data_IF_409741669853
#
_entry.id   IF_409741669853
#
_cell.length_a   1.000
_cell.length_b   1.000
_cell.length_c   1.000
_cell.angle_alpha   90.00
_cell.angle_beta   90.00
_cell.angle_gamma   90.00
#
_symmetry.space_group_name_H-M   'P 1'
#
loop_
_entity.id
_entity.type
_entity.pdbx_description
1 polymer ?
#
# COMPACT_ATOMS: atom_id res chain seq x y z
N UNK A 1 -4.65 13.10 -14.71
CA UNK A 1 -3.08 12.99 -13.85
C UNK A 1 -2.12 12.24 -13.67
N UNK A 2 -1.43 11.45 -13.88
CA UNK A 2 -0.87 10.11 -13.34
C UNK A 2 0.41 10.44 -12.16
N UNK A 3 0.21 9.76 -11.69
CA UNK A 3 1.40 10.38 -10.22
C UNK A 3 2.01 8.91 -10.15
N UNK A 4 3.30 9.39 -9.18
CA UNK A 4 3.91 8.01 -9.08
C UNK A 4 3.93 8.13 -7.44
N UNK A 5 3.86 7.37 -6.65
CA UNK A 5 4.06 7.18 -5.17
C UNK A 5 5.14 5.94 -5.13
N UNK A 6 6.35 5.99 -4.12
CA UNK A 6 6.88 5.34 -3.63
C UNK A 6 7.17 5.46 -1.83
N UNK A 7 6.79 3.88 -2.16
CA UNK A 7 6.78 3.69 -0.11
C UNK A 7 7.62 2.66 -0.01
N UNK A 8 8.40 2.40 0.91
CA UNK A 8 9.42 2.11 1.77
C UNK A 8 9.15 1.44 2.90
N UNK A 9 9.01 0.44 3.36
CA UNK A 9 8.57 -0.29 4.62
C UNK A 9 10.09 0.04 5.28
N UNK A 10 9.86 0.66 6.74
CA UNK A 10 10.85 0.40 7.89
C UNK A 10 9.97 0.28 8.97
N UNK A 11 9.93 -0.99 9.01
CA UNK A 11 9.30 -1.84 10.36
C UNK A 11 10.33 -2.98 11.24
N UNK A 12 9.41 -2.99 12.10
CA UNK A 12 10.03 -4.30 12.66
C UNK A 12 9.72 -5.47 12.31
N UNK A 13 11.14 -6.59 12.66
CA UNK A 13 10.72 -7.49 11.86
C UNK A 13 9.67 -8.85 12.15
N UNK A 14 8.51 -8.52 13.19
CA UNK A 14 8.05 -9.10 13.43
C UNK A 14 6.56 -8.28 13.21
N UNK A 15 6.60 -7.16 12.01
CA UNK A 15 5.57 -6.36 11.65
C UNK A 15 5.82 -6.42 10.31
N UNK A 16 4.29 -6.54 9.50
CA UNK A 16 3.80 -5.79 7.89
C UNK A 16 3.45 -4.40 7.55
N UNK A 17 4.25 -4.06 6.58
CA UNK A 17 3.21 -2.67 5.84
C UNK A 17 2.40 -3.10 5.03
N UNK A 18 1.04 -3.09 4.83
CA UNK A 18 0.24 -3.49 4.21
C UNK A 18 -0.42 -2.21 3.55
N UNK A 19 -0.13 -1.89 2.12
CA UNK A 19 -0.86 -1.23 1.17
C UNK A 19 -2.51 -1.68 0.58
N UNK A 20 -3.12 -0.78 0.69
CA UNK A 20 -4.14 -1.05 -0.45
C UNK A 20 -4.63 0.01 -1.02
N UNK A 21 -4.98 -0.39 -2.62
CA UNK A 21 -5.07 0.25 -3.40
C UNK A 21 -6.60 0.45 -3.70
N UNK A 22 -7.39 1.15 -3.89
CA UNK A 22 -8.61 1.26 -4.36
C UNK A 22 -8.69 2.21 -5.82
N UNK A 23 -9.51 1.75 -6.67
CA UNK A 23 -10.00 2.45 -7.91
C UNK A 23 -11.48 2.65 -8.14
N UNK A 24 -11.68 3.73 -7.71
CA UNK A 24 -13.55 4.60 -7.61
C UNK A 24 -14.01 4.32 -6.73
N UNK A 25 -14.85 4.32 -6.27
CA UNK A 25 -16.24 4.12 -5.14
C UNK A 25 -16.77 3.05 -5.20
N UNK A 26 -16.58 2.06 -6.13
CA UNK A 26 -17.14 0.87 -5.99
C UNK A 26 -15.87 0.15 -5.83
N UNK A 27 -15.26 0.23 -5.82
CA UNK A 27 -14.08 -0.59 -5.23
C UNK A 27 -13.92 -0.94 -4.23
N UNK A 28 -14.72 -2.15 -3.82
CA UNK A 28 -15.07 -2.49 -1.82
C UNK A 28 -13.58 -3.22 -1.88
N UNK A 29 -13.04 -3.70 -2.63
CA UNK A 29 -11.78 -5.15 -2.32
C UNK A 29 -10.67 -4.80 -2.44
N UNK A 30 -10.38 -3.77 -3.69
CA UNK A 30 -9.09 -2.96 -3.72
C UNK A 30 -8.39 -3.78 -4.22
N UNK A 31 -6.80 -3.62 -4.24
CA UNK A 31 -5.67 -4.63 -4.25
C UNK A 31 -4.87 -4.31 -2.90
N UNK A 32 -4.36 -5.18 -2.04
CA UNK A 32 -3.81 -5.42 -0.84
C UNK A 32 -1.83 -5.42 -1.39
N UNK A 33 -0.74 -5.07 -1.09
CA UNK A 33 0.08 -5.38 -0.99
C UNK A 33 1.01 -5.59 0.37
N UNK A 34 1.53 -6.72 0.76
CA UNK A 34 2.28 -6.83 1.80
C UNK A 34 3.32 -6.48 2.06
N UNK A 35 4.38 -5.87 2.38
CA UNK A 35 5.56 -5.34 2.46
C UNK A 35 6.17 -6.26 3.70
N UNK A 36 7.51 -6.04 3.39
CA UNK A 36 8.43 -6.19 5.10
C UNK A 36 9.26 -5.61 4.96
N UNK A 37 10.00 -5.26 6.11
CA UNK A 37 11.10 -4.30 6.65
C UNK A 37 12.18 -4.21 5.55
N UNK A 38 12.49 -3.20 4.55
CA UNK A 38 13.21 -2.94 3.45
C UNK A 38 12.42 -3.45 2.40
N UNK A 39 11.71 -3.06 2.10
CA UNK A 39 10.97 -3.39 0.83
C UNK A 39 10.60 -1.92 0.17
N UNK A 40 10.83 -2.07 -1.26
CA UNK A 40 10.18 -0.55 -1.46
C UNK A 40 9.46 -1.13 -2.50
N UNK A 41 8.19 -0.29 -2.95
CA UNK A 41 7.54 -0.70 -4.36
C UNK A 41 7.07 0.63 -4.76
N UNK A 42 6.75 0.87 -6.12
CA UNK A 42 6.43 2.19 -6.54
C UNK A 42 4.65 1.59 -6.99
N UNK A 43 3.83 3.42 -6.73
CA UNK A 43 2.56 2.90 -7.00
C UNK A 43 2.17 3.94 -7.77
N UNK A 44 1.35 3.59 -8.91
CA UNK A 44 0.88 4.15 -9.55
C UNK A 44 -0.61 4.94 -9.23
N UNK A 45 -0.86 6.32 -9.24
CA UNK A 45 -1.81 6.88 -8.64
C UNK A 45 -2.87 7.58 -9.66
N UNK A 46 -3.84 7.70 -9.99
CA UNK A 46 -4.63 8.59 -10.80
C UNK A 46 -5.51 9.11 -10.26
N UNK A 47 -6.85 9.65 -11.32
CA UNK A 47 -8.41 10.34 -10.29
C UNK A 47 -9.17 9.04 -9.77
N UNK A 48 -9.40 9.06 -8.61
CA UNK A 48 -10.49 8.70 -8.01
C UNK A 48 -9.53 7.09 -7.63
N UNK A 49 -8.25 6.79 -7.51
CA UNK A 49 -7.61 6.14 -6.77
C UNK A 49 -7.01 6.37 -5.70
N UNK A 50 -7.17 5.96 -4.34
CA UNK A 50 -6.83 6.08 -3.17
C UNK A 50 -6.43 4.85 -2.80
N UNK A 51 -5.09 4.77 -1.93
CA UNK A 51 -4.01 4.47 -1.22
C UNK A 51 -4.06 4.47 0.66
N UNK A 52 -4.47 3.31 0.94
CA UNK A 52 -4.16 3.19 1.96
C UNK A 52 -3.18 2.44 3.07
N UNK A 53 -2.62 2.93 3.32
CA UNK A 53 -1.30 2.25 4.18
C UNK A 53 -1.39 2.14 5.64
N UNK A 54 -1.31 0.63 6.33
CA UNK A 54 -1.14 0.91 7.92
C UNK A 54 -0.38 -0.30 8.05
N UNK A 55 0.23 -1.14 9.70
CA UNK A 55 0.48 -1.58 9.67
C UNK A 55 -0.33 -2.76 10.21
N UNK A 56 0.44 -4.37 10.17
CA UNK A 56 0.21 -4.98 10.88
C UNK A 56 1.25 -5.89 11.58
N UNK A 57 1.21 -6.32 12.90
CA UNK A 57 2.13 -7.45 13.80
C UNK A 57 1.82 -8.56 13.07
N UNK A 58 2.31 -9.62 12.74
CA UNK A 58 2.75 -10.62 12.99
C UNK A 58 2.48 -11.61 13.94
N UNK A 59 1.06 -12.54 14.12
CA UNK A 59 1.12 -13.01 15.57
C UNK A 59 1.46 -14.58 15.41
#
# INVERSE_FOLDING_TARGET
>A
MTSRVTVTALCASDTDVVVQVHVGPDDEHGTSTVMQNGETQDFVVYDNVEVYIYERVRS
#
